data_IF_724083992973
#
_entry.id   IF_724083992973
#
_cell.length_a   1.000
_cell.length_b   1.000
_cell.length_c   1.000
_cell.angle_alpha   90.00
_cell.angle_beta   90.00
_cell.angle_gamma   90.00
#
_symmetry.space_group_name_H-M   'P 1'
#
loop_
_entity.id
_entity.type
_entity.pdbx_description
1 polymer ?
#
# COMPACT_ATOMS: atom_id res chain seq x y z
N UNK A 1 -24.29 4.72 -20.14
CA UNK A 1 -23.75 2.94 -20.05
C UNK A 1 -22.40 3.12 -20.18
N UNK A 2 -21.78 1.63 -19.57
CA UNK A 2 -20.14 2.27 -20.21
C UNK A 2 -19.83 0.98 -20.95
N UNK A 3 -19.28 1.78 -22.04
CA UNK A 3 -19.16 1.36 -23.88
C UNK A 3 -19.11 0.19 -24.29
N UNK A 4 -18.64 -0.92 -23.09
CA UNK A 4 -18.47 -2.35 -23.07
C UNK A 4 -19.54 -3.18 -22.63
N UNK A 5 -20.60 -2.96 -21.97
CA UNK A 5 -21.57 -3.50 -21.23
C UNK A 5 -21.80 -4.21 -20.55
N UNK A 6 -20.32 -4.19 -19.49
CA UNK A 6 -19.62 -4.73 -18.39
C UNK A 6 -20.85 -4.56 -17.54
N UNK A 7 -21.33 -4.95 -16.60
CA UNK A 7 -21.81 -4.89 -15.31
C UNK A 7 -21.40 -3.51 -14.52
N UNK A 8 -22.29 -2.62 -14.15
CA UNK A 8 -21.46 -1.44 -12.96
C UNK A 8 -20.42 -2.26 -12.03
N UNK A 9 -21.15 -3.08 -11.24
CA UNK A 9 -20.70 -3.61 -10.15
C UNK A 9 -18.80 -4.32 -9.86
N UNK A 10 -19.11 -5.08 -11.22
CA UNK A 10 -17.53 -5.27 -11.64
C UNK A 10 -16.59 -4.61 -11.70
N UNK A 11 -16.81 -2.80 -12.43
CA UNK A 11 -16.42 -1.84 -12.67
C UNK A 11 -15.78 -1.18 -11.25
N UNK A 12 -16.94 -1.22 -10.37
CA UNK A 12 -16.67 -0.13 -9.15
C UNK A 12 -15.87 -1.50 -7.74
N UNK A 13 -16.02 -2.35 -7.96
CA UNK A 13 -15.03 -3.14 -7.74
C UNK A 13 -13.55 -3.20 -8.08
N UNK A 14 -13.41 -2.86 -9.41
CA UNK A 14 -12.09 -2.88 -9.87
C UNK A 14 -11.49 -1.72 -9.29
N UNK A 15 -12.33 -0.79 -9.38
CA UNK A 15 -11.98 0.53 -9.09
C UNK A 15 -11.59 0.48 -7.51
N UNK A 16 -12.32 -0.12 -6.85
CA UNK A 16 -12.32 0.21 -5.01
C UNK A 16 -10.65 -0.84 -5.01
N UNK A 17 -10.32 -2.06 -5.69
CA UNK A 17 -9.34 -2.98 -5.15
C UNK A 17 -8.33 -1.90 -5.58
N UNK A 18 -8.04 -1.53 -7.36
CA UNK A 18 -6.98 -0.58 -7.62
C UNK A 18 -6.58 0.52 -6.80
N UNK A 19 -7.65 1.08 -6.28
CA UNK A 19 -7.39 2.68 -5.40
C UNK A 19 -7.31 2.20 -4.01
N UNK A 20 -7.38 0.47 -3.49
CA UNK A 20 -6.92 0.73 -1.87
C UNK A 20 -5.08 -0.10 -2.05
N UNK A 21 -5.03 -0.52 -3.44
CA UNK A 21 -3.84 -0.78 -3.10
C UNK A 21 -2.81 0.64 -3.77
N UNK A 22 -3.44 1.56 -4.53
CA UNK A 22 -2.59 2.92 -4.90
C UNK A 22 -2.47 3.17 -3.44
N UNK A 23 -3.82 3.74 -2.91
CA UNK A 23 -3.84 4.38 -1.49
C UNK A 23 -2.88 3.57 -0.46
N UNK A 24 -2.55 2.58 -0.28
CA UNK A 24 -1.67 1.59 0.55
C UNK A 24 -0.72 2.13 0.37
N UNK A 25 -0.11 1.89 -1.12
CA UNK A 25 1.16 2.33 -1.57
C UNK A 25 1.71 3.82 -1.13
N UNK A 26 0.93 4.82 -1.57
CA UNK A 26 1.13 6.04 -1.20
C UNK A 26 1.29 6.76 0.23
N UNK A 27 0.41 5.74 0.85
CA UNK A 27 0.56 6.05 2.05
C UNK A 27 2.20 5.88 2.84
N UNK A 28 2.97 4.29 2.24
CA UNK A 28 4.11 4.01 2.61
C UNK A 28 5.38 5.19 1.95
N UNK A 29 4.92 5.76 0.69
CA UNK A 29 5.57 6.79 -0.16
C UNK A 29 5.73 8.37 0.83
N UNK A 30 4.34 8.33 1.25
CA UNK A 30 4.37 9.70 2.01
C UNK A 30 5.09 9.20 3.74
N UNK A 31 5.25 8.27 4.23
CA UNK A 31 5.75 8.20 5.15
C UNK A 31 7.28 7.67 4.93
N UNK A 32 7.72 7.44 3.73
CA UNK A 32 9.36 6.65 3.81
C UNK A 32 9.87 7.91 3.14
N UNK A 33 9.39 8.51 1.70
CA UNK A 33 10.29 9.64 1.33
C UNK A 33 10.95 10.62 1.92
N UNK A 34 10.08 11.11 3.01
CA UNK A 34 11.00 12.37 3.86
C UNK A 34 12.21 12.16 4.48
N UNK A 35 12.34 10.69 4.83
CA UNK A 35 13.27 10.53 5.72
C UNK A 35 14.37 10.70 4.99
N UNK A 36 14.66 10.76 3.43
CA UNK A 36 16.13 10.36 2.75
C UNK A 36 16.53 11.60 2.00
N UNK A 37 17.48 12.20 2.34
CA UNK A 37 17.76 13.39 1.78
C UNK A 37 17.91 13.64 0.16
N UNK A 38 17.91 12.42 -0.49
CA UNK A 38 18.08 11.92 -1.89
C UNK A 38 17.02 11.23 -2.76
N UNK A 39 16.53 11.78 -3.92
CA UNK A 39 15.30 10.92 -4.20
C UNK A 39 15.93 9.13 -4.47
N UNK A 40 17.24 9.03 -5.39
CA UNK A 40 17.55 7.35 -5.57
C UNK A 40 17.35 6.78 -3.91
N UNK A 41 18.02 7.04 -3.41
CA UNK A 41 18.05 6.09 -1.62
C UNK A 41 16.67 6.17 -1.35
N UNK A 42 16.12 7.22 -1.42
CA UNK A 42 14.38 6.98 -1.07
C UNK A 42 13.73 5.94 -1.52
N UNK A 43 13.79 5.80 -2.88
CA UNK A 43 13.13 4.84 -3.67
C UNK A 43 13.68 3.17 -3.17
N UNK A 44 15.28 3.41 -2.72
CA UNK A 44 15.59 2.14 -2.03
C UNK A 44 14.83 1.39 -0.81
N UNK A 45 14.76 2.82 0.00
CA UNK A 45 14.09 2.79 1.04
C UNK A 45 12.80 2.54 1.15
N UNK A 46 11.61 2.14 -0.02
CA UNK A 46 10.59 2.02 -0.16
C UNK A 46 10.85 0.66 -0.10
N UNK A 47 11.94 -0.47 -0.22
CA UNK A 47 11.76 -2.32 -0.18
C UNK A 47 12.53 -2.03 0.85
N UNK A 48 13.40 -1.90 1.14
CA UNK A 48 14.29 -2.08 2.00
C UNK A 48 14.33 -1.48 3.07
N UNK A 49 14.35 -1.81 4.67
CA UNK A 49 14.39 -2.57 5.18
C UNK A 49 12.91 -3.28 5.13
N UNK A 50 12.30 -4.25 5.55
CA UNK A 50 11.16 -4.73 5.73
C UNK A 50 10.12 -4.00 6.71
N UNK A 51 8.86 -3.90 6.68
CA UNK A 51 7.99 -3.25 7.79
C UNK A 51 8.80 -4.37 8.87
N UNK A 52 8.52 -3.17 9.95
CA UNK A 52 9.02 -3.56 11.65
C UNK A 52 8.68 -2.84 12.51
N UNK A 53 8.73 -3.56 13.79
CA UNK A 53 7.29 -2.48 14.83
C UNK A 53 8.65 -1.50 15.30
N UNK A 54 8.42 0.12 15.08
CA UNK A 54 9.90 0.59 15.48
C UNK A 54 9.56 0.70 17.28
N UNK A 55 8.92 -0.06 18.41
CA UNK A 55 9.31 -0.22 19.29
C UNK A 55 9.86 -1.29 20.04
N UNK A 56 9.44 -2.64 19.42
CA UNK A 56 9.89 -3.88 19.90
C UNK A 56 11.11 -4.27 18.82
N UNK A 57 11.17 -3.89 17.41
CA UNK A 57 12.10 -4.11 16.45
C UNK A 57 11.59 -5.64 15.42
N UNK A 58 9.86 -5.87 16.43
CA UNK A 58 9.77 -7.10 15.48
C UNK A 58 9.46 -6.74 13.97
N UNK A 59 9.61 -7.76 13.05
CA UNK A 59 9.22 -8.48 12.18
C UNK A 59 7.87 -8.21 11.63
N UNK A 60 7.15 -7.53 11.04
CA UNK A 60 5.51 -7.26 10.63
C UNK A 60 5.21 -8.25 9.35
N UNK A 61 4.43 -9.16 9.55
CA UNK A 61 3.95 -10.47 8.36
C UNK A 61 3.33 -9.31 7.59
N UNK A 62 3.85 -9.84 5.94
CA UNK A 62 2.95 -9.19 5.05
C UNK A 62 1.56 -9.29 5.51
N UNK A 63 0.54 -9.64 5.90
CA UNK A 63 -0.87 -10.14 6.29
C UNK A 63 -1.46 -8.88 6.84
N UNK A 64 -0.34 -8.52 7.42
CA UNK A 64 -0.80 -7.01 8.48
C UNK A 64 -0.70 -5.80 7.70
N UNK A 65 -0.10 -5.54 6.73
CA UNK A 65 0.43 -4.63 5.53
C UNK A 65 -0.59 -4.83 4.68
N UNK A 66 -1.44 -5.42 4.36
CA UNK A 66 -2.77 -5.33 3.18
C UNK A 66 -3.85 -4.61 3.83
N UNK A 67 -4.34 -3.87 2.80
CA UNK A 67 -5.25 -3.03 3.36
C UNK A 67 -6.48 -3.76 3.90
N UNK A 68 -7.47 -3.20 4.49
CA UNK A 68 -8.41 -4.10 5.84
C UNK A 68 -8.03 -5.06 6.10
N UNK A 69 -7.76 -6.37 4.99
CA UNK A 69 -7.42 -7.39 6.02
C UNK A 69 -6.57 -7.37 6.86
N UNK A 70 -5.57 -6.48 7.20
CA UNK A 70 -4.79 -6.27 8.25
C UNK A 70 -5.03 -5.84 9.79
N UNK A 71 -6.55 -5.14 9.51
CA UNK A 71 -7.11 -4.75 10.95
C UNK A 71 -8.60 -6.10 11.27
N UNK A 72 -8.95 -6.81 10.19
CA UNK A 72 -9.62 -7.91 10.67
C UNK A 72 -9.38 -9.22 10.79
N UNK A 73 -8.52 -8.82 12.25
CA UNK A 73 -7.96 -10.17 12.84
C UNK A 73 -8.93 -10.45 14.15
#
# INVERSE_FOLDING_TARGET
MIPFGWPLWIVLIFLFLYGAVLGSFLNVCIYRIPQHDRFWPSLLGLWSPPSYCPRCGNRIPRRDNLPIIGWVK
#
